data_IF_659684609418
#
_entry.id   IF_659684609418
#
_cell.length_a   1.000
_cell.length_b   1.000
_cell.length_c   1.000
_cell.angle_alpha   90.00
_cell.angle_beta   90.00
_cell.angle_gamma   90.00
#
_symmetry.space_group_name_H-M   'P 1'
#
loop_
_entity.id
_entity.type
_entity.pdbx_description
1 polymer ?
#
# COMPACT_ATOMS: atom_id res chain seq x y z
N UNK A 1 -6.07 21.57 -21.49
CA UNK A 1 -5.80 20.35 -22.61
C UNK A 1 -5.95 18.90 -21.66
N UNK A 2 -6.75 18.62 -21.05
CA UNK A 2 -6.55 17.55 -20.51
C UNK A 2 -5.07 16.39 -20.11
N UNK A 3 -5.00 14.95 -20.72
CA UNK A 3 -4.05 14.62 -20.71
C UNK A 3 -2.73 15.07 -21.99
N UNK A 4 -3.51 15.94 -22.47
CA UNK A 4 -2.20 17.19 -23.42
C UNK A 4 -1.43 17.53 -22.61
N UNK A 5 -1.73 18.10 -21.60
CA UNK A 5 -1.44 19.00 -20.50
C UNK A 5 -0.63 18.54 -19.04
N UNK A 6 -1.53 17.41 -19.12
CA UNK A 6 -1.03 16.63 -17.73
C UNK A 6 -1.13 15.37 -18.11
N UNK A 7 -0.22 14.19 -17.88
CA UNK A 7 -0.48 12.52 -18.06
C UNK A 7 -1.64 12.30 -17.19
N UNK A 8 -1.83 11.04 -16.39
CA UNK A 8 -2.62 10.54 -15.49
C UNK A 8 -1.76 9.98 -14.61
N UNK A 9 -1.95 10.18 -13.13
CA UNK A 9 -1.12 9.29 -12.16
C UNK A 9 -0.92 7.72 -12.33
N UNK A 10 0.24 7.18 -12.69
CA UNK A 10 0.08 6.05 -12.36
C UNK A 10 0.34 5.67 -11.06
N UNK A 11 -0.66 5.08 -10.67
CA UNK A 11 -0.62 4.25 -8.76
C UNK A 11 -0.89 3.24 -8.95
N UNK A 12 0.13 1.98 -8.64
CA UNK A 12 -0.26 1.32 -8.20
C UNK A 12 -0.47 0.83 -7.10
N UNK A 13 -1.22 -0.45 -6.74
CA UNK A 13 -1.94 -0.68 -5.64
C UNK A 13 -0.90 -1.23 -4.93
N UNK A 14 0.06 -1.12 -3.54
CA UNK A 14 1.17 -1.44 -3.20
C UNK A 14 0.96 -1.50 -1.75
N UNK A 15 1.17 -2.46 -0.89
CA UNK A 15 0.78 -2.78 0.70
C UNK A 15 0.95 -3.95 0.79
N UNK A 16 2.07 -4.96 1.23
CA UNK A 16 1.65 -6.18 2.16
C UNK A 16 3.17 -5.98 2.90
N UNK A 17 2.57 -7.36 4.14
CA UNK A 17 3.65 -7.37 5.24
C UNK A 17 3.89 -5.90 6.43
N UNK A 18 5.00 -5.34 6.39
CA UNK A 18 5.51 -4.87 7.29
C UNK A 18 5.64 -3.59 6.77
N UNK A 19 5.65 -2.55 7.28
CA UNK A 19 6.03 -0.75 6.95
C UNK A 19 7.28 -1.25 5.92
N UNK A 20 8.30 -1.83 6.51
CA UNK A 20 9.85 -1.60 5.83
C UNK A 20 9.86 -2.39 4.19
N UNK A 21 8.58 -3.29 4.32
CA UNK A 21 8.24 -4.08 3.28
C UNK A 21 7.63 -3.40 2.16
N UNK A 22 6.43 -2.27 2.70
CA UNK A 22 5.97 -1.81 2.01
C UNK A 22 6.81 -0.80 1.18
N UNK A 23 7.69 -0.36 1.67
CA UNK A 23 8.45 0.97 1.68
C UNK A 23 9.82 0.63 1.04
N UNK A 24 10.38 -0.88 0.57
CA UNK A 24 11.03 -1.03 -0.31
C UNK A 24 10.26 -1.37 -1.48
N UNK A 25 9.07 -1.73 -1.34
CA UNK A 25 8.38 -1.88 -2.65
C UNK A 25 7.56 -0.52 -3.53
N UNK A 26 7.30 0.27 -2.76
CA UNK A 26 7.27 1.68 -3.33
C UNK A 26 8.60 2.38 -3.86
N UNK A 27 10.12 2.28 -3.27
CA UNK A 27 11.42 2.50 -3.91
C UNK A 27 11.50 1.80 -5.41
N UNK A 28 11.03 0.08 -5.40
CA UNK A 28 11.23 -0.49 -6.69
C UNK A 28 9.95 0.30 -7.52
N UNK A 29 8.89 0.63 -7.34
CA UNK A 29 7.43 0.97 -8.40
C UNK A 29 8.47 2.77 -8.51
N UNK A 30 8.60 3.71 -7.60
CA UNK A 30 9.34 4.67 -8.53
C UNK A 30 10.26 4.92 -9.40
N UNK A 31 10.92 3.63 -9.26
CA UNK A 31 12.28 3.24 -9.73
C UNK A 31 11.62 2.96 -11.25
N UNK A 32 10.49 2.39 -11.37
CA UNK A 32 9.67 1.93 -12.47
C UNK A 32 9.11 2.44 -13.25
N UNK A 33 9.25 3.85 -12.84
CA UNK A 33 8.06 5.19 -13.42
C UNK A 33 6.67 5.14 -13.23
N UNK A 34 6.60 4.67 -11.86
CA UNK A 34 5.42 5.10 -10.95
C UNK A 34 5.05 6.28 -10.54
N UNK A 35 4.32 6.91 -11.13
CA UNK A 35 3.90 8.85 -10.52
C UNK A 35 3.04 9.28 -9.21
N UNK A 36 2.38 7.64 -8.66
CA UNK A 36 2.30 8.37 -7.31
C UNK A 36 1.98 7.03 -6.51
N UNK A 37 2.03 6.76 -5.13
CA UNK A 37 2.14 6.13 -4.57
C UNK A 37 0.41 5.71 -4.09
N UNK A 38 0.43 3.96 -3.93
CA UNK A 38 -0.88 3.49 -3.15
C UNK A 38 -0.70 2.78 -2.27
N UNK A 39 -1.56 2.73 -0.93
CA UNK A 39 -1.21 1.81 0.21
C UNK A 39 -2.30 0.96 0.58
N UNK A 40 -2.02 -0.19 0.02
CA UNK A 40 -2.81 -1.44 0.90
C UNK A 40 -2.71 -1.73 2.61
N UNK A 41 -4.21 -1.95 3.54
CA UNK A 41 -3.94 -2.09 4.88
C UNK A 41 -4.39 -3.49 4.51
N UNK A 42 -3.82 -4.07 5.84
CA UNK A 42 -4.47 -5.25 6.18
C UNK A 42 -5.54 -5.06 7.45
N UNK A 43 -6.79 -6.07 7.45
CA UNK A 43 -7.52 -5.61 7.87
C UNK A 43 -8.03 -5.54 9.33
N UNK A 44 -6.96 -6.08 10.19
CA UNK A 44 -7.13 -5.19 11.73
C UNK A 44 -6.87 -3.56 11.29
N UNK A 45 -5.81 -3.37 10.73
CA UNK A 45 -6.29 -1.60 10.47
C UNK A 45 -6.84 -1.43 9.68
N UNK A 46 -7.45 -1.92 8.90
CA UNK A 46 -8.92 -1.24 8.66
C UNK A 46 -9.98 -0.86 9.38
N UNK A 47 -9.90 -2.25 10.46
CA UNK A 47 -10.99 -2.24 10.89
C UNK A 47 -10.77 -1.77 12.66
N UNK A 48 -9.51 -0.73 12.26
CA UNK A 48 -9.13 0.01 13.65
C UNK A 48 -8.81 -0.60 14.71
N UNK A 49 -8.17 -2.21 14.76
CA UNK A 49 -7.81 -3.18 16.05
C UNK A 49 -6.31 -2.89 15.70
N UNK A 50 -5.87 -2.67 17.09
CA UNK A 50 -4.43 -3.03 17.07
C UNK A 50 -3.47 -4.20 17.00
N UNK A 51 -2.59 -4.32 16.69
CA UNK A 51 -2.10 -5.39 16.00
C UNK A 51 -1.89 -6.72 17.42
N UNK A 52 -1.68 -6.41 18.59
CA UNK A 52 -1.69 -7.05 19.87
C UNK A 52 -2.82 -7.19 19.93
N UNK A 53 -4.21 -7.18 19.49
CA UNK A 53 -5.48 -7.67 19.85
C UNK A 53 -5.92 -8.90 19.20
N UNK A 54 -6.77 -9.50 20.49
CA UNK A 54 -6.73 -10.84 20.01
C UNK A 54 -7.45 -11.10 18.59
N UNK A 55 -8.41 -10.55 18.46
CA UNK A 55 -9.08 -10.03 17.34
C UNK A 55 -8.53 -9.97 15.83
N UNK A 56 -7.06 -9.80 15.55
CA UNK A 56 -6.34 -9.49 14.70
C UNK A 56 -5.06 -10.58 14.55
N UNK A 57 -5.29 -11.20 15.44
CA UNK A 57 -4.10 -12.60 15.29
C UNK A 57 -4.73 -13.51 14.30
N UNK A 58 -4.10 -13.56 12.73
CA UNK A 58 -3.56 -14.23 12.04
C UNK A 58 -3.81 -13.40 10.66
N UNK A 59 -4.43 -12.33 11.04
CA UNK A 59 -4.75 -11.32 9.88
C UNK A 59 -3.65 -9.96 9.61
N UNK A 60 -3.01 -9.87 10.88
CA UNK A 60 -1.93 -8.58 10.77
C UNK A 60 -0.51 -8.76 9.68
N UNK A 61 -0.63 -8.31 8.82
CA UNK A 61 0.02 -8.09 7.27
C UNK A 61 0.05 -9.15 6.43
N UNK A 62 -1.16 -9.48 6.57
CA UNK A 62 -2.08 -10.24 5.25
C UNK A 62 -2.51 -9.74 4.84
N UNK A 63 -3.36 -9.52 3.55
CA UNK A 63 -4.23 -8.73 2.64
C UNK A 63 -4.58 -10.31 1.94
N UNK A 64 -6.11 -10.58 1.73
CA UNK A 64 -6.49 -11.76 1.22
C UNK A 64 -7.71 -11.57 0.09
#
# INVERSE_FOLDING_TARGET
TMYRGREWTLRMFSGMGSAADTNKRWHLLLNQGETGLSTAFDFPTLMGYDTDSPKARGECGKIR
#
